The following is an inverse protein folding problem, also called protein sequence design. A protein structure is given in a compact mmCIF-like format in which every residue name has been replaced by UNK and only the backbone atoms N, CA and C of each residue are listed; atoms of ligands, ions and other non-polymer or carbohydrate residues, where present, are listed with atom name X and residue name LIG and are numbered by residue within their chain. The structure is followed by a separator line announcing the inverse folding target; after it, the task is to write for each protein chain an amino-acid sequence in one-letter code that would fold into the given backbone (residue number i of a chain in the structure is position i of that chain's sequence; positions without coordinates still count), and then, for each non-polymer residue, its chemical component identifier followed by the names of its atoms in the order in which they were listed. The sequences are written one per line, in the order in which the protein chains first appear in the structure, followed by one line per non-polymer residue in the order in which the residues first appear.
data_IF_100079896528
#
_entry.id   IF_100079896528
#
_cell.length_a   1.000
_cell.length_b   1.000
_cell.length_c   1.000
_cell.angle_alpha   90.00
_cell.angle_beta   90.00
_cell.angle_gamma   90.00
#
_symmetry.space_group_name_H-M   'P 1'
#
loop_
_entity.id
_entity.type
_entity.pdbx_description
1 polymer ?
#
# COMPACT_ATOMS: atom_id res chain seq x y z
N UNK A 1 10.51 13.80 -9.41
CA UNK A 1 10.42 12.72 -8.80
C UNK A 1 11.60 11.53 -8.60
N UNK A 2 12.01 11.03 -7.41
CA UNK A 2 13.11 9.72 -6.69
C UNK A 2 12.10 8.64 -7.06
N UNK A 3 12.82 8.04 -7.78
CA UNK A 3 12.11 6.42 -8.67
C UNK A 3 11.40 5.54 -7.00
N UNK A 4 10.82 5.32 -6.93
CA UNK A 4 10.10 4.14 -6.13
C UNK A 4 10.90 2.69 -5.70
N UNK A 5 12.54 3.02 -5.07
CA UNK A 5 12.97 2.10 -5.32
C UNK A 5 12.89 0.92 -4.48
N UNK A 6 12.84 -0.47 -5.05
CA UNK A 6 12.21 -1.91 -4.51
C UNK A 6 13.09 -3.05 -3.69
N UNK A 7 12.91 -2.86 -2.12
CA UNK A 7 14.77 -3.38 -1.72
C UNK A 7 14.02 -5.24 -2.03
N UNK A 8 15.69 -5.62 -2.27
CA UNK A 8 15.82 -7.21 -2.57
C UNK A 8 15.18 -8.61 -1.03
N UNK A 9 14.86 -7.61 0.05
CA UNK A 9 14.91 -8.07 1.13
C UNK A 9 13.23 -8.46 1.16
N UNK A 10 12.31 -7.77 0.45
CA UNK A 10 10.86 -8.09 0.44
C UNK A 10 10.67 -9.42 -0.66
N UNK A 11 9.98 -10.28 -0.26
CA UNK A 11 9.32 -11.14 -1.02
C UNK A 11 8.86 -11.29 -2.20
N UNK A 12 9.31 -11.89 -3.58
CA UNK A 12 8.80 -12.05 -4.79
C UNK A 12 7.73 -11.44 -5.10
N UNK A 13 6.60 -11.94 -4.95
CA UNK A 13 5.37 -11.74 -5.30
C UNK A 13 4.99 -9.99 -4.86
N UNK A 14 5.34 -10.05 -3.97
CA UNK A 14 5.59 -8.51 -3.00
C UNK A 14 6.07 -7.47 -3.45
N UNK A 15 7.23 -7.73 -4.00
CA UNK A 15 8.12 -7.17 -4.49
C UNK A 15 7.36 -6.55 -6.45
N UNK A 16 6.88 -7.65 -7.15
CA UNK A 16 6.06 -7.87 -8.01
C UNK A 16 5.04 -6.37 -8.09
N UNK A 17 4.19 -6.67 -6.79
CA UNK A 17 3.53 -5.83 -6.65
C UNK A 17 3.38 -4.39 -6.57
N UNK A 18 4.87 -4.36 -5.89
CA UNK A 18 4.93 -2.61 -6.23
C UNK A 18 5.48 -2.11 -7.09
N UNK A 19 6.31 -3.12 -7.57
CA UNK A 19 7.24 -3.13 -9.64
C UNK A 19 5.60 -2.42 -10.07
N UNK A 20 4.27 -3.36 -10.22
CA UNK A 20 3.03 -2.96 -11.10
C UNK A 20 2.66 -1.44 -10.43
N UNK A 21 2.38 -1.36 -9.44
CA UNK A 21 2.22 -0.11 -8.61
C UNK A 21 2.92 1.20 -8.88
N UNK A 22 4.36 1.03 -9.23
CA UNK A 22 5.38 1.94 -9.65
C UNK A 22 4.73 2.39 -11.30
N UNK A 23 4.83 1.38 -11.87
CA UNK A 23 4.51 1.49 -13.30
C UNK A 23 2.95 2.19 -13.40
N UNK A 24 1.98 1.75 -12.48
CA UNK A 24 1.31 2.42 -12.77
C UNK A 24 1.14 3.89 -12.14
N UNK A 25 1.76 4.18 -11.77
CA UNK A 25 2.02 5.60 -11.05
C UNK A 25 2.53 6.23 -12.09
N UNK A 26 3.55 5.60 -13.11
CA UNK A 26 4.05 6.47 -14.36
C UNK A 26 3.06 6.65 -15.57
N UNK A 27 2.50 5.22 -15.76
CA UNK A 27 1.36 5.60 -16.44
C UNK A 27 -0.03 6.04 -15.92
N UNK A 28 0.11 6.87 -15.14
CA UNK A 28 -1.22 7.70 -14.32
C UNK A 28 -0.91 9.30 -15.43
N UNK A 29 0.16 9.67 -15.90
CA UNK A 29 0.24 10.50 -16.80
C UNK A 29 -1.03 10.09 -18.17
N UNK A 30 -1.34 8.79 -18.54
CA UNK A 30 -2.41 8.74 -19.50
C UNK A 30 -3.53 8.38 -18.85
N UNK A 31 -3.82 8.00 -17.34
CA UNK A 31 -5.34 7.88 -17.37
C UNK A 31 -4.66 8.27 -15.54
N UNK A 32 -5.50 9.21 -15.19
CA UNK A 32 -5.08 9.23 -13.47
C UNK A 32 -6.16 8.67 -12.65
N UNK A 33 -6.74 7.38 -13.13
CA UNK A 33 -6.97 6.62 -12.29
C UNK A 33 -6.46 5.77 -11.67
N UNK A 34 -5.26 5.36 -12.68
CA UNK A 34 -4.10 4.12 -12.06
C UNK A 34 -3.21 4.92 -10.86
N UNK A 35 -3.10 6.01 -10.53
CA UNK A 35 -3.06 6.22 -9.28
C UNK A 35 -3.74 5.64 -7.97
N UNK A 36 -4.99 5.86 -8.27
CA UNK A 36 -5.66 4.87 -7.38
C UNK A 36 -5.85 3.67 -7.40
N UNK A 37 -5.58 3.01 -8.54
CA UNK A 37 -4.91 1.46 -8.81
C UNK A 37 -3.67 1.02 -8.00
N UNK A 38 -2.99 1.71 -8.30
CA UNK A 38 -1.52 1.46 -7.97
C UNK A 38 -1.86 1.30 -6.31
N UNK A 39 -2.40 2.56 -5.26
CA UNK A 39 -2.24 2.72 -4.02
C UNK A 39 -2.76 1.48 -3.65
N UNK A 40 -4.39 0.99 -4.42
CA UNK A 40 -5.11 0.07 -4.35
C UNK A 40 -3.97 -1.76 -4.33
N UNK A 41 -3.46 -1.78 -5.15
CA UNK A 41 -2.36 -2.68 -4.90
C UNK A 41 -1.40 -3.06 -3.90
N UNK A 42 -0.54 -1.85 -3.96
CA UNK A 42 0.28 -1.74 -2.41
C UNK A 42 -0.26 -2.01 -1.39
N UNK A 43 -1.72 -1.88 -1.20
CA UNK A 43 -2.49 -2.13 0.35
C UNK A 43 -3.13 -4.02 0.04
N UNK A 44 -3.14 -4.22 -0.73
CA UNK A 44 -3.53 -5.60 -1.28
C UNK A 44 -2.34 -6.68 -1.22
N UNK A 45 -0.78 -5.75 -1.30
CA UNK A 45 -0.16 -6.46 -1.21
C UNK A 45 0.58 -6.59 0.45
N UNK A 46 0.38 -5.27 1.01
CA UNK A 46 0.74 -5.28 2.87
C UNK A 46 -0.42 -6.21 3.28
N UNK A 47 -1.93 -6.44 2.98
CA UNK A 47 -2.40 -7.21 3.62
C UNK A 47 -2.53 -8.56 3.80
N UNK A 48 -1.87 -9.10 2.80
CA UNK A 48 -0.83 -10.13 3.03
C UNK A 48 0.01 -10.34 3.92
N UNK A 49 1.06 -9.44 3.64
CA UNK A 49 1.60 -9.65 4.60
C UNK A 49 1.22 -9.61 6.39
N UNK A 50 0.58 -8.47 6.51
CA UNK A 50 0.03 -8.02 7.61
C UNK A 50 -1.11 -9.57 8.35
N UNK A 51 -1.75 -10.29 7.13
CA UNK A 51 -2.33 -11.32 7.78
C UNK A 51 -1.71 -12.56 8.34
N UNK A 52 -0.38 -12.44 7.55
CA UNK A 52 0.82 -13.93 7.84
C UNK A 52 1.62 -13.30 9.04
N UNK A 53 1.67 -12.14 9.48
CA UNK A 53 2.02 -11.29 10.68
C UNK A 53 1.35 -11.80 12.07
N UNK A 54 -0.07 -11.19 11.99
CA UNK A 54 -0.62 -11.08 12.64
C UNK A 54 -2.20 -12.20 12.77
N UNK A 55 -2.15 -12.64 11.77
CA UNK A 55 -3.22 -13.53 11.48
C UNK A 55 -5.60 -12.98 11.85
N UNK A 56 -5.30 -11.77 11.24
CA UNK A 56 -6.15 -10.69 11.66
C UNK A 56 -7.23 -10.92 10.52
N UNK A 57 -8.57 -10.70 10.77
CA UNK A 57 -9.81 -11.52 9.75
C UNK A 57 -9.93 -9.70 8.75
N UNK A 58 -9.38 -8.74 8.98
CA UNK A 58 -9.26 -7.48 8.71
C UNK A 58 -8.55 -6.51 8.53
N UNK A 59 -8.22 -5.97 7.61
CA UNK A 59 -6.79 -5.03 7.21
C UNK A 59 -7.00 -4.18 8.54
N UNK A 60 -8.16 -3.89 8.97
CA UNK A 60 -8.24 -2.48 9.80
C UNK A 60 -7.52 -2.95 11.64
N UNK A 61 -8.05 -4.37 11.75
CA UNK A 61 -7.92 -4.88 12.95
C UNK A 61 -6.27 -5.07 12.87
N UNK A 62 -6.00 -5.15 11.70
CA UNK A 62 -4.23 -5.71 11.67
C UNK A 62 -3.30 -4.25 11.33
N UNK A 63 -3.99 -3.20 11.16
CA UNK A 63 -3.10 -2.23 11.36
C UNK A 63 -3.53 -1.67 12.23
N UNK A 64 -4.32 -1.68 13.43
CA UNK A 64 -4.24 -1.82 14.40
C UNK A 64 -3.52 -2.65 15.55
N UNK A 65 -2.88 -3.76 15.37
CA UNK A 65 -2.43 -4.49 15.70
C UNK A 65 -0.76 -3.88 15.91
N UNK A 66 -0.54 -3.99 14.48
CA UNK A 66 0.81 -3.57 14.20
C UNK A 66 1.32 -2.12 14.78
N UNK A 67 0.35 -1.42 15.45
CA UNK A 67 0.53 -0.06 16.14
C UNK A 67 0.86 -0.35 17.42
N UNK A 68 -0.25 -0.94 17.96
CA UNK A 68 -0.57 -1.34 19.33
C UNK A 68 1.25 -2.10 20.14
N UNK A 69 1.91 -2.71 19.07
CA UNK A 69 3.30 -3.71 18.79
C UNK A 69 4.38 -2.66 18.51
N UNK A 70 3.87 -1.69 18.27
CA UNK A 70 5.07 -0.75 17.77
C UNK A 70 5.74 -0.83 16.08
N UNK A 71 4.94 -1.88 15.52
CA UNK A 71 5.95 -2.50 14.05
C UNK A 71 5.43 -0.94 13.44
N UNK A 72 4.70 -0.22 13.60
CA UNK A 72 4.05 0.92 12.54
C UNK A 72 4.31 2.20 13.22
N UNK A 73 3.90 3.30 12.55
CA UNK A 73 4.28 4.83 13.55
C UNK A 73 2.20 4.83 13.25
N UNK A 74 2.03 5.80 14.22
CA UNK A 74 0.52 6.65 13.93
C UNK A 74 0.33 7.01 12.62
N UNK A 75 1.25 7.58 12.13
CA UNK A 75 1.13 8.22 10.51
C UNK A 75 1.08 7.24 9.43
N UNK A 76 2.23 6.02 9.42
CA UNK A 76 1.83 5.04 8.70
C UNK A 76 0.48 4.20 8.43
N UNK A 77 -0.05 3.96 10.07
CA UNK A 77 -1.16 3.60 10.46
C UNK A 77 -2.41 4.39 9.43
N UNK A 78 -2.24 5.81 9.53
CA UNK A 78 -3.34 6.53 9.26
C UNK A 78 -3.32 6.62 7.92
N UNK A 79 -1.77 6.42 6.62
CA UNK A 79 -1.54 6.17 5.35
C UNK A 79 -2.10 4.87 5.00
N UNK A 80 -2.23 3.64 5.89
CA UNK A 80 -2.67 2.87 5.41
C UNK A 80 -4.15 2.74 5.68
N UNK A 81 -4.85 3.65 6.63
CA UNK A 81 -6.34 3.58 6.78
C UNK A 81 -6.61 4.54 5.82
N UNK A 82 -6.01 5.60 5.05
CA UNK A 82 -6.41 6.40 4.05
C UNK A 82 -6.06 5.04 2.70
N UNK A 83 -5.06 4.58 2.46
CA UNK A 83 -5.20 3.57 1.19
C UNK A 83 -5.92 2.47 1.34
N UNK A 84 -6.33 1.98 2.53
CA UNK A 84 -7.55 0.83 2.60
C UNK A 84 -8.91 1.47 2.24
N UNK A 85 -9.18 2.87 2.74
CA UNK A 85 -10.31 3.72 2.04
C UNK A 85 -10.52 3.75 0.40
N UNK A 86 -9.52 4.36 0.48
CA UNK A 86 -9.36 4.29 -1.54
C UNK A 86 -9.90 2.88 -2.48
N UNK A 87 -9.10 2.00 -1.97
CA UNK A 87 -9.48 0.98 -2.51
C UNK A 87 -11.08 0.24 -2.03
N UNK A 88 -11.11 0.22 -1.27
CA UNK A 88 -12.98 0.09 -0.80
C UNK A 88 -13.42 0.36 -1.26
N UNK A 89 -13.07 1.89 -1.83
CA UNK A 89 -14.22 2.52 -2.89
C UNK A 89 -13.99 2.05 -3.77
N UNK A 90 -13.06 2.29 -4.57
CA UNK A 90 -13.12 1.30 -5.75
C UNK A 90 -13.71 -0.51 -5.63
N UNK A 91 -13.40 -1.05 -5.13
CA UNK A 91 -13.47 -2.21 -5.07
C UNK A 91 -15.71 -2.62 -4.76
N UNK A 92 -15.53 -1.14 -4.51
CA UNK A 92 -17.41 -1.56 -4.20
C UNK A 92 -18.12 -0.82 -5.18
N UNK A 93 -17.56 -0.52 -6.48
CA UNK A 93 -17.96 0.50 -7.23
C UNK A 93 -18.57 2.09 -7.17
N UNK A 94 -18.04 2.09 -5.47
CA UNK A 94 -18.24 3.27 -4.67
C UNK A 94 -18.20 4.92 -5.37
N UNK A 95 -16.94 4.56 -6.16
CA UNK A 95 -16.34 5.70 -7.15
C UNK A 95 -15.51 5.17 -8.60
N UNK A 96 -16.13 5.64 -9.57
CA UNK A 96 -16.16 4.79 -11.08
C UNK A 96 -14.83 5.73 -11.72
N UNK A 97 -14.37 6.92 -11.06
CA UNK A 97 -13.53 7.98 -11.94
C UNK A 97 -12.34 8.17 -10.58
N UNK A 98 -11.78 7.56 -9.76
CA UNK A 98 -10.99 7.72 -8.34
C UNK A 98 -9.63 8.45 -9.36
N UNK A 99 -9.98 9.98 -9.16
CA UNK A 99 -8.77 10.93 -9.14
C UNK A 99 -8.09 11.50 -8.07
N UNK A 100 -6.62 10.61 -8.22
CA UNK A 100 -5.99 10.75 -6.70
C UNK A 100 -4.32 11.88 -7.57
N UNK A 101 -3.97 12.68 -6.45
CA UNK A 101 -3.04 13.39 -7.11
C UNK A 101 -1.42 12.59 -7.33
N UNK A 102 -0.76 12.34 -8.42
CA UNK A 102 0.38 11.83 -8.49
C UNK A 102 1.74 11.89 -7.14
N UNK A 103 1.59 12.80 -6.31
CA UNK A 103 2.60 12.83 -5.06
C UNK A 103 1.77 11.87 -4.22
N UNK A 104 0.50 11.98 -3.67
CA UNK A 104 -0.55 11.29 -2.84
C UNK A 104 -0.21 10.52 -3.18
N UNK A 105 -0.20 9.59 -3.88
CA UNK A 105 -0.04 8.29 -4.51
C UNK A 105 0.49 7.56 -4.24
N UNK A 106 1.97 8.28 -4.85
CA UNK A 106 3.88 8.34 -4.64
C UNK A 106 3.71 7.31 -3.35
N UNK A 107 3.14 9.04 -2.45
CA UNK A 107 3.36 8.64 -0.89
C UNK A 107 2.58 7.50 -0.16
N UNK A 108 1.65 7.10 -0.23
CA UNK A 108 0.88 5.92 -0.13
C UNK A 108 1.23 4.42 -0.24
N UNK A 109 2.04 4.79 -1.44
CA UNK A 109 2.49 3.13 -2.13
C UNK A 109 4.25 3.61 -1.47
N UNK A 110 4.68 4.16 -1.21
CA UNK A 110 6.01 4.58 -0.56
C UNK A 110 5.88 3.85 1.13
N UNK A 111 4.67 4.79 1.63
CA UNK A 111 4.57 3.98 2.66
C UNK A 111 4.14 2.71 2.98
N UNK A 112 3.53 2.34 2.11
CA UNK A 112 3.31 0.58 2.30
C UNK A 112 4.67 -0.39 1.62
N UNK A 113 5.42 0.51 0.94
CA UNK A 113 6.64 -0.48 0.93
C UNK A 113 7.47 -0.24 2.02
N UNK A 114 7.70 0.68 2.23
CA UNK A 114 8.50 1.49 4.15
C UNK A 114 8.14 0.10 5.31
N UNK A 115 6.57 -0.45 5.01
CA UNK A 115 6.01 -0.70 6.16
C UNK A 115 6.46 -2.23 6.06
N UNK A 116 5.83 -2.71 4.80
CA UNK A 116 6.74 -4.43 4.21
C UNK A 116 8.12 -4.11 4.82
N UNK A 117 9.11 -3.43 4.05
CA UNK A 117 10.39 -3.68 4.66
C UNK A 117 10.73 -4.11 6.03
N UNK A 118 10.16 -3.16 7.22
CA UNK A 118 10.08 -3.37 8.23
C UNK A 118 9.51 -4.45 8.77
N UNK A 119 8.32 -5.39 7.68
CA UNK A 119 7.88 -6.43 8.22
C UNK A 119 8.79 -7.49 8.21
N UNK A 120 9.43 -7.36 6.63
CA UNK A 120 10.42 -8.50 5.97
C UNK A 120 11.72 -8.68 6.97
N UNK A 121 12.00 -7.21 7.63
CA UNK A 121 13.29 -6.96 7.92
C UNK A 121 13.41 -7.39 9.30
N UNK A 122 12.78 -7.89 10.00
CA UNK A 122 11.96 -8.15 11.45
C UNK A 122 12.76 -10.06 11.61
N UNK A 123 13.65 -10.28 12.45
CA UNK A 123 13.70 -11.60 12.92
C UNK A 123 12.79 -11.98 13.38
#
# INVERSE_FOLDING_TARGET
MKPLEIPDSIPVNTARAFATARELIRFSYYHFEFAAVAVSTSIIAIETALRERYGGNNLAAMIRMALADGTITAEQADHLHTGRSIRNRYAHGKTMHPALPIPFATHLVKTSLDVIALLCGSP
#
